data_IF_616681373091
#
_entry.id   IF_616681373091
#
_cell.length_a   1.000
_cell.length_b   1.000
_cell.length_c   1.000
_cell.angle_alpha   90.00
_cell.angle_beta   90.00
_cell.angle_gamma   90.00
#
_symmetry.space_group_name_H-M   'P 1'
#
loop_
_entity.id
_entity.type
_entity.pdbx_description
1 polymer ?
#
# COMPACT_ATOMS: atom_id res chain seq x y z
N UNK A 1 -48.40 -7.81 25.76
CA UNK A 1 -47.03 -6.83 26.65
C UNK A 1 -47.45 -5.04 25.54
N UNK A 2 -47.53 -4.24 26.25
CA UNK A 2 -48.20 -2.67 26.17
C UNK A 2 -46.68 -2.33 24.68
N UNK A 3 -47.38 -1.78 23.78
CA UNK A 3 -46.67 -1.40 22.61
C UNK A 3 -45.17 0.17 23.74
N UNK A 4 -45.92 0.04 24.54
CA UNK A 4 -44.85 1.17 25.52
C UNK A 4 -43.75 0.55 26.14
N UNK A 5 -43.76 -0.60 26.51
CA UNK A 5 -42.74 -1.58 27.12
C UNK A 5 -42.10 -2.20 26.25
N UNK A 6 -42.74 -2.74 24.89
CA UNK A 6 -41.50 -2.89 23.83
C UNK A 6 -40.90 -1.91 23.81
N UNK A 7 -41.48 -0.68 23.23
CA UNK A 7 -40.28 0.35 22.83
C UNK A 7 -39.23 0.77 23.80
N UNK A 8 -39.40 0.32 25.25
CA UNK A 8 -38.51 0.56 26.11
C UNK A 8 -37.38 -0.51 25.99
N UNK A 9 -37.98 -1.39 25.94
CA UNK A 9 -37.21 -2.53 26.05
C UNK A 9 -36.15 -2.73 24.80
N UNK A 10 -36.19 -1.91 23.86
CA UNK A 10 -35.47 -1.96 22.54
C UNK A 10 -34.83 -0.57 23.09
N UNK A 11 -34.89 0.79 23.41
CA UNK A 11 -34.53 1.46 23.71
C UNK A 11 -33.40 1.16 24.69
N UNK A 12 -33.64 0.07 25.84
CA UNK A 12 -32.51 -0.38 26.69
C UNK A 12 -31.65 -1.30 26.02
N UNK A 13 -32.09 -2.02 25.26
CA UNK A 13 -31.30 -2.89 24.32
C UNK A 13 -30.36 -2.35 23.28
N UNK A 14 -30.64 -1.16 22.76
CA UNK A 14 -29.51 -0.29 21.60
C UNK A 14 -28.83 0.05 22.58
N UNK A 15 -29.14 1.23 24.23
CA UNK A 15 -28.22 1.73 24.84
C UNK A 15 -27.00 0.67 25.38
N UNK A 16 -27.33 -0.79 25.69
CA UNK A 16 -26.45 -1.31 26.41
C UNK A 16 -25.33 -2.06 24.64
N UNK A 17 -25.30 -2.35 23.55
CA UNK A 17 -25.22 -2.35 23.17
C UNK A 17 -24.25 -1.50 22.32
N UNK A 18 -24.43 -0.12 22.88
CA UNK A 18 -23.83 1.20 22.48
C UNK A 18 -22.69 1.69 23.97
N UNK A 19 -22.71 0.94 24.72
CA UNK A 19 -22.11 1.00 26.24
C UNK A 19 -20.51 0.20 25.96
N UNK A 20 -20.65 -1.44 25.66
CA UNK A 20 -19.77 -2.15 25.03
C UNK A 20 -18.73 -1.67 24.25
N UNK A 21 -18.76 -0.98 22.98
CA UNK A 21 -17.78 -0.38 22.25
C UNK A 21 -16.70 0.95 22.41
N UNK A 22 -17.38 0.98 23.59
CA UNK A 22 -16.13 2.64 23.86
C UNK A 22 -15.16 2.88 24.78
N UNK A 23 -15.04 1.46 25.06
CA UNK A 23 -13.66 1.13 26.22
C UNK A 23 -12.63 -0.07 25.71
N UNK A 24 -12.79 -0.34 24.43
CA UNK A 24 -11.70 -1.14 24.08
C UNK A 24 -10.20 -0.71 23.61
N UNK A 25 -9.28 -1.04 24.09
CA UNK A 25 -8.02 -0.78 23.26
C UNK A 25 -8.06 -0.95 21.26
N UNK A 26 -7.66 0.51 21.22
CA UNK A 26 -7.24 0.91 19.47
C UNK A 26 -6.13 -0.31 19.45
N UNK A 27 -6.20 -1.34 18.31
CA UNK A 27 -5.51 -2.10 17.82
C UNK A 27 -4.88 -1.78 16.43
N UNK A 28 -3.76 -1.64 16.15
CA UNK A 28 -3.16 -1.08 14.93
C UNK A 28 -1.97 -2.20 14.36
N UNK A 29 -2.07 -2.79 13.32
CA UNK A 29 -1.32 -3.41 12.36
C UNK A 29 -0.19 -2.34 11.86
N UNK A 30 0.92 -3.34 12.26
CA UNK A 30 2.28 -2.36 11.38
C UNK A 30 2.94 -3.85 10.56
N UNK A 31 3.05 -3.19 9.20
CA UNK A 31 3.43 -4.46 7.88
C UNK A 31 4.68 -3.51 8.05
N UNK A 32 5.92 -4.81 8.01
CA UNK A 32 7.06 -3.95 7.68
C UNK A 32 7.70 -4.64 6.39
N UNK A 33 8.34 -3.85 5.96
CA UNK A 33 8.87 -3.68 4.38
C UNK A 33 9.55 -5.37 4.71
N UNK A 34 10.13 -5.84 3.13
CA UNK A 34 10.66 -7.32 3.01
C UNK A 34 10.58 -8.03 1.67
N UNK A 35 10.34 -7.16 0.42
CA UNK A 35 10.19 -7.63 -0.29
C UNK A 35 9.32 -8.82 -0.67
N UNK A 36 9.65 -9.79 -1.19
CA UNK A 36 8.51 -11.09 -1.59
C UNK A 36 8.29 -11.98 0.03
N UNK A 37 9.34 -11.65 1.07
CA UNK A 37 8.94 -11.78 2.05
C UNK A 37 7.85 -11.66 3.05
N UNK A 38 7.39 -9.93 2.20
CA UNK A 38 6.32 -9.73 3.28
C UNK A 38 4.95 -10.10 2.68
N UNK A 39 5.02 -10.96 1.55
CA UNK A 39 3.61 -11.70 1.40
C UNK A 39 3.41 -12.59 2.61
N UNK A 40 4.10 -12.86 3.76
CA UNK A 40 3.71 -13.61 5.04
C UNK A 40 2.75 -12.45 5.80
N UNK A 41 2.63 -11.67 5.57
CA UNK A 41 1.61 -10.51 6.01
C UNK A 41 0.36 -10.83 6.32
N UNK A 42 -0.13 -11.45 4.57
CA UNK A 42 -1.03 -11.87 4.52
C UNK A 42 -1.96 -13.40 5.08
N UNK A 43 -0.62 -14.06 5.67
CA UNK A 43 -0.96 -15.07 6.34
C UNK A 43 -1.56 -14.47 8.26
N UNK A 44 -0.66 -13.87 8.41
CA UNK A 44 -0.81 -12.88 9.57
C UNK A 44 -2.14 -12.19 9.72
N UNK A 45 -2.40 -11.65 9.18
CA UNK A 45 -3.65 -10.98 8.99
C UNK A 45 -4.99 -11.70 8.73
N UNK A 46 -4.55 -13.44 7.87
CA UNK A 46 -5.75 -13.98 8.06
C UNK A 46 -5.80 -14.64 9.69
N UNK A 47 -4.75 -14.62 9.76
CA UNK A 47 -4.96 -15.50 11.95
C UNK A 47 -5.50 -14.60 12.42
N UNK A 48 -5.13 -13.33 12.84
CA UNK A 48 -6.06 -12.45 12.89
C UNK A 48 -7.54 -12.11 13.32
N UNK A 49 -7.52 -12.24 11.74
CA UNK A 49 -9.48 -12.19 11.55
C UNK A 49 -10.08 -13.24 12.44
N UNK A 50 -9.52 -14.60 11.99
CA UNK A 50 -10.29 -16.09 12.45
C UNK A 50 -9.95 -15.66 13.93
N UNK A 51 -8.67 -15.07 14.91
CA UNK A 51 -8.77 -14.82 15.72
C UNK A 51 -9.97 -14.09 16.71
N UNK A 52 -10.60 -13.42 15.56
CA UNK A 52 -11.81 -11.91 15.72
C UNK A 52 -11.03 -10.82 16.71
N UNK A 53 -9.99 -10.74 16.21
CA UNK A 53 -9.01 -9.44 16.85
C UNK A 53 -9.39 -8.18 15.70
N UNK A 54 -10.21 -7.49 16.21
CA UNK A 54 -10.90 -5.88 15.58
C UNK A 54 -9.09 -5.24 15.27
N UNK A 55 -9.18 -4.99 13.96
CA UNK A 55 -8.08 -4.03 13.30
C UNK A 55 -8.52 -2.59 13.54
N UNK A 56 -7.98 -1.84 13.74
CA UNK A 56 -8.64 -0.42 13.62
C UNK A 56 -7.44 0.64 12.81
N UNK A 57 -6.30 0.05 12.75
CA UNK A 57 -5.37 0.93 12.43
C UNK A 57 -4.55 0.04 11.57
N UNK A 58 -3.98 0.24 10.41
CA UNK A 58 -3.01 -0.36 9.36
C UNK A 58 -1.69 0.79 8.80
N UNK A 59 -0.65 0.66 9.11
CA UNK A 59 0.75 1.20 9.00
C UNK A 59 1.49 0.03 7.99
N UNK A 60 2.11 0.55 7.16
CA UNK A 60 2.92 -0.18 6.49
C UNK A 60 4.30 0.43 5.73
N UNK A 61 5.37 -0.73 5.62
CA UNK A 61 6.35 -0.07 4.79
C UNK A 61 6.75 -1.12 3.38
N UNK A 62 6.87 -0.44 2.74
CA UNK A 62 7.37 -1.37 1.00
C UNK A 62 6.37 -2.18 1.13
N UNK A 63 6.53 -3.52 0.98
CA UNK A 63 5.87 -4.88 0.53
C UNK A 63 4.16 -4.49 1.81
N UNK A 64 4.52 -4.30 2.98
CA UNK A 64 3.80 -4.04 4.05
C UNK A 64 2.81 -2.95 3.61
N UNK A 65 3.41 -1.80 2.63
CA UNK A 65 2.45 -0.68 2.43
C UNK A 65 1.71 -0.97 1.28
N UNK A 66 2.21 -2.21 0.40
CA UNK A 66 1.32 -2.72 -0.62
C UNK A 66 -0.05 -3.92 0.13
N UNK A 67 0.29 -4.57 1.35
CA UNK A 67 -0.70 -5.71 1.64
C UNK A 67 -1.64 -4.28 2.74
N UNK A 68 -1.03 -3.55 3.35
CA UNK A 68 -2.02 -3.13 4.44
C UNK A 68 -2.61 -1.67 3.49
N UNK A 69 -2.15 -1.69 2.68
CA UNK A 69 -3.14 -0.84 1.67
C UNK A 69 -4.29 -1.00 1.07
N UNK A 70 -4.01 -2.17 0.57
CA UNK A 70 -5.29 -3.14 -0.10
C UNK A 70 -5.98 -3.71 1.14
N UNK A 71 -5.81 -4.14 1.79
CA UNK A 71 -6.23 -4.68 3.05
C UNK A 71 -7.34 -3.56 3.82
N UNK A 72 -6.56 -2.44 3.87
CA UNK A 72 -7.52 -0.99 4.54
C UNK A 72 -8.43 -0.45 3.42
N UNK A 73 -8.63 -1.15 2.43
CA UNK A 73 -9.50 -0.42 1.43
C UNK A 73 -10.68 -1.89 1.46
N UNK A 74 -10.63 -2.98 1.73
CA UNK A 74 -11.60 -3.84 1.69
C UNK A 74 -11.40 -5.60 1.30
N UNK A 75 -9.70 -5.34 0.70
CA UNK A 75 -9.33 -6.55 -0.15
C UNK A 75 -9.27 -7.36 1.86
N UNK A 76 -10.27 -9.06 1.64
CA UNK A 76 -9.90 -10.08 2.27
C UNK A 76 -8.31 -10.85 2.58
N UNK A 77 -7.95 -11.20 3.28
CA UNK A 77 -6.35 -11.91 3.30
C UNK A 77 -6.71 -13.19 2.33
N UNK A 78 -7.45 -13.60 1.70
CA UNK A 78 -8.10 -14.56 1.07
C UNK A 78 -7.92 -13.91 -0.79
N UNK A 79 -8.38 -12.74 -0.80
CA UNK A 79 -8.46 -11.84 -2.08
C UNK A 79 -6.67 -11.63 -2.15
N UNK A 80 -6.04 -11.22 -1.09
CA UNK A 80 -4.52 -10.88 -1.40
C UNK A 80 -3.58 -11.83 -1.79
N UNK A 81 -4.29 -13.00 -1.05
CA UNK A 81 -3.91 -14.63 -1.42
C UNK A 81 -3.94 -14.96 -2.99
N UNK A 82 -5.01 -15.37 -3.27
CA UNK A 82 -5.49 -15.05 -4.71
C UNK A 82 -5.07 -14.25 -5.51
N UNK A 83 -4.66 -12.57 -5.24
CA UNK A 83 -3.86 -11.81 -6.18
C UNK A 83 -2.28 -11.84 -6.42
N UNK A 84 -2.11 -12.33 -5.10
CA UNK A 84 -0.52 -12.72 -5.03
C UNK A 84 -0.06 -14.10 -5.78
N UNK A 85 -0.50 -14.99 -6.01
CA UNK A 85 -0.62 -16.48 -6.56
C UNK A 85 -1.42 -16.01 -7.96
N UNK A 86 -1.42 -15.16 -8.30
CA UNK A 86 -2.38 -15.09 -10.14
C UNK A 86 -0.68 -14.18 -10.77
N UNK A 87 -0.27 -13.82 -10.20
CA UNK A 87 0.79 -12.94 -10.81
C UNK A 87 1.84 -13.46 -11.49
N UNK A 88 2.09 -12.99 -12.66
CA UNK A 88 3.07 -13.22 -13.55
C UNK A 88 4.79 -12.20 -12.75
N UNK A 89 4.80 -12.69 -11.33
CA UNK A 89 6.13 -12.00 -10.70
C UNK A 89 7.35 -11.61 -11.93
N UNK A 90 7.92 -11.83 -13.01
CA UNK A 90 8.68 -12.03 -13.46
C UNK A 90 8.11 -10.53 -14.77
N UNK A 91 7.28 -10.86 -15.05
CA UNK A 91 6.65 -9.43 -16.07
C UNK A 91 6.29 -8.59 -14.64
N UNK A 92 5.70 -8.55 -14.06
CA UNK A 92 5.63 -7.54 -12.99
C UNK A 92 7.36 -6.72 -12.56
N UNK A 93 8.31 -7.93 -11.80
CA UNK A 93 9.00 -7.18 -11.56
C UNK A 93 10.23 -6.51 -12.80
N UNK A 94 9.45 -6.12 -13.83
CA UNK A 94 9.93 -5.88 -15.42
C UNK A 94 9.40 -5.02 -15.66
N UNK A 95 9.86 -3.95 -17.00
CA UNK A 95 9.56 -3.11 -17.24
C UNK A 95 9.16 -3.71 -19.19
N UNK A 96 8.87 -5.10 -19.64
CA UNK A 96 8.52 -5.48 -20.39
C UNK A 96 6.89 -4.88 -21.04
N UNK A 97 7.32 -4.90 -21.81
CA UNK A 97 5.75 -4.63 -22.66
C UNK A 97 4.79 -5.65 -22.57
N UNK A 98 3.96 -5.52 -22.58
CA UNK A 98 2.47 -6.13 -22.67
C UNK A 98 2.05 -6.77 -24.28
N UNK A 99 2.31 -8.21 -24.29
CA UNK A 99 2.42 -8.98 -25.94
C UNK A 99 1.02 -9.09 -26.28
N UNK A 100 -0.34 -8.28 -25.70
CA UNK A 100 -1.20 -8.07 -26.29
C UNK A 100 -1.68 -6.85 -26.59
N UNK A 101 -0.88 -5.59 -25.81
CA UNK A 101 -1.68 -4.00 -26.00
C UNK A 101 -0.09 -3.94 -26.81
N UNK A 102 1.20 -3.99 -26.91
CA UNK A 102 1.93 -3.47 -27.34
C UNK A 102 1.92 -3.38 -29.16
N UNK A 103 2.16 -2.64 -30.09
CA UNK A 103 2.07 -2.67 -31.01
C UNK A 103 2.85 -3.20 -31.70
N UNK A 104 3.68 -4.13 -32.98
CA UNK A 104 4.21 -4.62 -33.47
C UNK A 104 5.39 -3.98 -33.98
N UNK A 105 4.97 -2.19 -34.18
CA UNK A 105 6.48 -1.76 -34.61
C UNK A 105 7.38 -1.37 -33.27
N UNK A 106 6.47 -1.35 -31.78
CA UNK A 106 7.43 -1.48 -30.78
C UNK A 106 7.90 -2.15 -30.33
N UNK A 107 7.40 -3.49 -30.27
CA UNK A 107 7.72 -5.20 -30.03
C UNK A 107 9.15 -5.03 -31.25
N UNK A 108 9.22 -5.29 -32.30
CA UNK A 108 10.18 -4.77 -33.27
C UNK A 108 11.36 -4.15 -32.92
N UNK A 109 11.07 -3.07 -31.91
CA UNK A 109 11.88 -2.38 -31.76
C UNK A 109 12.43 -2.89 -30.78
N UNK A 110 12.19 -3.36 -29.37
CA UNK A 110 12.85 -4.10 -28.06
C UNK A 110 13.56 -5.20 -28.56
N UNK A 111 13.08 -5.90 -29.18
CA UNK A 111 13.91 -7.34 -29.73
C UNK A 111 15.14 -6.39 -30.62
N UNK A 112 15.29 -5.34 -30.86
CA UNK A 112 16.65 -4.74 -32.02
C UNK A 112 17.60 -4.34 -31.06
N UNK A 113 17.64 -4.31 -29.76
CA UNK A 113 18.43 -3.89 -28.56
C UNK A 113 17.90 -4.96 -27.20
N UNK A 114 19.34 -5.31 -27.04
CA UNK A 114 19.61 -6.37 -25.72
C UNK A 114 19.85 -4.62 -24.52
N UNK A 115 20.21 -3.60 -24.84
CA UNK A 115 20.33 -2.60 -23.79
C UNK A 115 20.54 -1.14 -24.32
N UNK A 116 18.74 -0.93 -24.00
CA UNK A 116 18.68 0.49 -24.29
C UNK A 116 19.02 1.69 -23.50
N UNK A 117 20.21 2.18 -23.51
CA UNK A 117 20.46 3.67 -22.77
C UNK A 117 19.66 4.86 -23.41
N UNK A 118 19.06 5.60 -22.71
CA UNK A 118 18.52 6.91 -23.14
C UNK A 118 19.43 7.75 -22.77
N UNK A 119 19.89 8.08 -24.60
CA UNK A 119 21.16 9.49 -24.34
C UNK A 119 20.12 10.52 -24.21
N UNK A 120 19.41 11.04 -23.14
CA UNK A 120 19.03 12.05 -22.82
C UNK A 120 20.08 13.30 -22.92
N UNK A 121 19.58 14.41 -23.75
CA UNK A 121 21.10 15.39 -24.09
C UNK A 121 21.43 16.01 -22.64
N UNK A 122 22.66 16.55 -22.86
CA UNK A 122 23.08 17.85 -21.48
C UNK A 122 22.82 17.80 -19.88
N UNK A 123 21.76 17.13 -19.70
CA UNK A 123 20.40 16.65 -18.14
C UNK A 123 20.40 15.48 -17.90
N UNK A 124 21.06 14.54 -18.56
CA UNK A 124 21.03 12.95 -17.94
C UNK A 124 20.92 12.86 -16.63
N UNK A 125 20.02 13.14 -15.87
CA UNK A 125 20.55 13.04 -14.68
C UNK A 125 20.89 11.48 -13.77
N UNK A 126 21.99 11.41 -13.30
CA UNK A 126 22.12 9.85 -12.87
C UNK A 126 21.22 9.75 -11.80
N UNK A 127 19.92 10.52 -11.38
CA UNK A 127 19.41 9.69 -10.37
C UNK A 127 18.20 8.87 -10.90
N UNK A 128 18.16 8.67 -12.46
CA UNK A 128 17.26 7.62 -12.80
C UNK A 128 18.09 6.30 -12.77
N UNK A 129 18.71 6.10 -11.24
CA UNK A 129 19.20 4.69 -11.49
C UNK A 129 18.49 3.46 -10.92
N UNK A 130 17.42 3.52 -11.15
CA UNK A 130 16.40 2.04 -10.71
C UNK A 130 16.75 1.78 -12.19
N UNK A 131 17.18 0.13 -12.41
CA UNK A 131 17.20 -0.92 -13.15
C UNK A 131 16.06 -1.13 -14.27
N UNK A 132 14.52 -1.36 -12.47
CA UNK A 132 13.08 -1.10 -13.59
C UNK A 132 12.61 0.42 -13.13
N UNK A 133 11.78 0.67 -14.33
CA UNK A 133 10.83 1.68 -13.99
C UNK A 133 9.80 1.38 -13.33
N UNK A 134 8.88 0.07 -13.08
CA UNK A 134 8.05 -0.23 -12.61
C UNK A 134 6.75 0.36 -12.93
N UNK A 135 6.38 0.14 -14.43
CA UNK A 135 5.30 0.51 -15.19
C UNK A 135 4.34 -0.29 -14.69
N UNK A 136 4.37 -1.96 -15.01
CA UNK A 136 3.71 -2.69 -14.75
C UNK A 136 3.27 -2.97 -13.56
N UNK A 137 4.02 -2.96 -12.25
CA UNK A 137 3.22 -2.41 -10.83
C UNK A 137 3.04 -1.46 -10.65
N UNK A 138 3.20 -0.38 -11.27
CA UNK A 138 2.64 0.80 -11.42
C UNK A 138 0.71 0.91 -11.72
N UNK A 139 1.04 -0.19 -12.79
CA UNK A 139 -0.44 -0.05 -13.46
C UNK A 139 -1.45 -1.30 -12.77
N UNK A 140 -0.67 -2.53 -11.82
CA UNK A 140 -1.49 -3.17 -11.39
C UNK A 140 -2.30 -2.95 -10.08
N UNK A 141 -1.15 -1.53 -9.45
CA UNK A 141 -1.46 -0.89 -8.07
C UNK A 141 -2.67 -0.26 -8.19
N UNK A 142 -2.67 0.67 -9.55
CA UNK A 142 -3.93 1.21 -10.01
C UNK A 142 -5.12 0.49 -10.74
N UNK A 143 -5.15 -0.63 -10.84
CA UNK A 143 -6.20 -1.22 -10.84
C UNK A 143 -6.50 -2.08 -10.18
N UNK A 144 -6.33 -2.53 -8.92
CA UNK A 144 -6.30 -2.70 -7.77
C UNK A 144 -6.93 -1.93 -6.84
N UNK A 145 -6.62 -0.65 -6.85
CA UNK A 145 -7.07 0.68 -6.33
C UNK A 145 -8.19 2.11 -7.21
N UNK A 146 -9.01 1.49 -8.04
CA UNK A 146 -9.66 2.03 -9.52
C UNK A 146 -10.71 2.48 -8.29
N UNK A 147 -10.62 2.16 -7.13
CA UNK A 147 -11.97 3.27 -6.46
C UNK A 147 -11.61 4.37 -5.84
N UNK A 148 -9.78 4.07 -5.60
CA UNK A 148 -9.28 5.11 -4.51
C UNK A 148 -8.10 5.83 -5.21
N UNK A 149 -8.52 6.54 -6.96
CA UNK A 149 -7.83 6.92 -7.36
C UNK A 149 -7.62 8.14 -7.71
N UNK A 150 -8.77 9.02 -6.66
CA UNK A 150 -8.21 10.39 -6.65
C UNK A 150 -7.47 10.37 -5.48
N UNK A 151 -6.75 11.53 -5.14
CA UNK A 151 -6.79 12.32 -4.04
C UNK A 151 -7.44 12.19 -2.60
N UNK A 152 -7.14 11.66 -1.68
CA UNK A 152 -7.88 11.34 -0.91
C UNK A 152 -7.14 10.90 1.26
N UNK A 153 -7.79 11.29 1.70
CA UNK A 153 -7.20 11.20 2.87
C UNK A 153 -7.52 9.53 3.60
N UNK A 154 -6.40 9.17 4.11
CA UNK A 154 -6.49 7.64 4.33
C UNK A 154 -6.99 7.57 5.67
N UNK A 155 -6.89 8.56 6.62
CA UNK A 155 -7.74 8.67 7.26
C UNK A 155 -9.12 7.77 7.52
N UNK A 156 -10.00 8.36 6.08
CA UNK A 156 -11.32 8.14 6.15
C UNK A 156 -11.73 6.48 5.04
N UNK A 157 -10.60 5.70 4.97
CA UNK A 157 -10.56 4.72 4.20
C UNK A 157 -11.10 3.47 5.16
N UNK A 158 -12.10 2.61 4.83
CA UNK A 158 -12.74 1.52 6.10
C UNK A 158 -11.80 1.45 7.07
N UNK A 159 -10.16 1.23 6.95
CA UNK A 159 -9.78 1.08 8.19
C UNK A 159 -8.58 2.38 7.82
N UNK A 160 -8.47 3.07 8.92
CA UNK A 160 -7.42 4.10 8.63
C UNK A 160 -6.02 3.44 7.77
N UNK A 161 -5.42 3.72 7.69
CA UNK A 161 -4.02 3.79 6.77
C UNK A 161 -2.84 4.67 6.84
N UNK A 162 -1.71 4.72 6.93
CA UNK A 162 -0.38 5.45 6.44
C UNK A 162 0.45 4.03 5.78
N UNK A 163 1.34 5.08 4.90
CA UNK A 163 2.64 4.26 4.47
C UNK A 163 3.72 5.39 4.72
N UNK A 164 5.32 4.52 4.69
CA UNK A 164 6.16 5.18 4.69
C UNK A 164 6.80 5.48 3.60
N UNK A 165 7.44 6.50 3.26
CA UNK A 165 8.57 6.50 1.93
C UNK A 165 9.54 7.17 2.46
N UNK A 166 10.55 7.17 1.91
CA UNK A 166 11.74 8.21 2.00
C UNK A 166 12.50 9.11 1.03
N UNK A 167 12.81 10.51 1.07
CA UNK A 167 12.61 11.75 0.14
C UNK A 167 14.42 11.74 0.41
N UNK A 168 15.36 10.91 -0.97
CA UNK A 168 16.36 10.95 -0.93
C UNK A 168 17.56 12.46 -1.00
N UNK A 169 16.76 13.57 -1.56
CA UNK A 169 17.24 14.93 -1.63
C UNK A 169 17.55 15.20 0.23
N UNK A 170 16.63 14.91 1.06
CA UNK A 170 16.80 15.65 1.91
C UNK A 170 17.17 14.41 3.10
N UNK A 171 17.02 13.34 2.49
CA UNK A 171 16.94 12.27 4.01
C UNK A 171 15.84 12.30 4.63
N UNK A 172 14.26 12.94 4.65
CA UNK A 172 13.80 12.61 5.55
C UNK A 172 13.03 11.37 5.24
N UNK A 173 11.90 11.39 6.24
CA UNK A 173 10.91 9.89 6.10
C UNK A 173 9.86 11.17 5.62
N UNK A 174 9.13 10.32 4.68
CA UNK A 174 7.65 10.95 4.77
C UNK A 174 6.46 10.14 4.42
N UNK A 175 5.86 10.70 5.66
CA UNK A 175 4.18 9.07 5.84
C UNK A 175 3.44 9.82 5.08
N UNK A 176 2.93 9.32 4.65
CA UNK A 176 1.62 9.33 3.60
C UNK A 176 0.75 8.83 4.16
N UNK A 177 -0.60 9.94 4.69
CA UNK A 177 -1.85 9.88 5.08
C UNK A 177 -3.10 10.55 4.20
N UNK A 178 -2.77 11.10 3.17
CA UNK A 178 -3.42 10.94 2.24
C UNK A 178 -2.64 11.33 0.85
N UNK A 179 -3.42 11.15 -0.36
CA UNK A 179 -2.66 11.26 -1.76
C UNK A 179 -3.86 10.31 -2.34
N UNK A 180 -2.72 10.18 -3.50
CA UNK A 180 -3.07 8.18 -4.66
C UNK A 180 -2.65 7.58 -4.17
N UNK A 181 -3.69 6.48 -3.61
CA UNK A 181 -3.20 5.17 -2.96
C UNK A 181 -2.32 4.37 -3.21
N UNK A 182 -2.18 4.29 -4.83
CA UNK A 182 -1.53 3.50 -5.43
C UNK A 182 0.04 4.07 -5.83
N UNK A 183 -0.21 5.74 -5.46
CA UNK A 183 1.23 6.12 -5.97
C UNK A 183 2.04 5.86 -4.06
N UNK A 184 1.50 6.31 -3.77
CA UNK A 184 1.58 5.95 -2.14
C UNK A 184 2.47 4.85 -2.19
N UNK A 185 1.72 3.65 -2.10
CA UNK A 185 2.18 2.31 -2.17
C UNK A 185 3.32 2.05 -3.00
N UNK A 186 3.64 2.52 -3.89
CA UNK A 186 4.34 2.74 -5.39
C UNK A 186 5.62 3.52 -4.79
N UNK A 187 5.35 4.37 -4.05
CA UNK A 187 6.74 5.53 -3.33
C UNK A 187 7.21 4.62 -2.41
N UNK A 188 6.87 3.87 -1.63
CA UNK A 188 7.03 3.20 -0.46
C UNK A 188 7.86 1.92 -0.59
N UNK A 189 7.50 1.46 -2.23
CA UNK A 189 8.39 -0.09 -2.54
C UNK A 189 9.46 0.22 -3.39
N UNK A 190 9.72 1.40 -3.71
CA UNK A 190 10.81 1.96 -4.55
C UNK A 190 12.21 1.86 -4.06
N UNK A 191 12.82 0.24 -3.95
CA UNK A 191 13.44 0.29 -3.66
C UNK A 191 14.75 0.86 -4.17
N UNK A 192 15.81 1.72 -4.08
CA UNK A 192 17.04 2.13 -4.72
C UNK A 192 17.65 1.15 -5.27
N UNK A 193 18.44 1.26 -6.43
CA UNK A 193 19.06 0.39 -7.06
C UNK A 193 18.36 -0.97 -7.54
N UNK A 194 16.94 -0.92 -7.69
CA UNK A 194 16.00 -2.07 -8.15
C UNK A 194 14.76 -1.15 -9.23
N UNK A 195 14.13 0.05 -8.21
CA UNK A 195 13.07 0.15 -8.72
C UNK A 195 13.58 1.97 -9.08
N UNK A 196 12.79 2.35 -10.14
CA UNK A 196 13.12 3.52 -9.83
C UNK A 196 12.52 4.52 -8.97
N UNK A 197 13.01 5.93 -8.52
CA UNK A 197 12.51 6.65 -7.70
C UNK A 197 10.77 7.25 -7.90
N UNK A 198 10.11 7.71 -7.00
CA UNK A 198 8.74 8.34 -7.39
C UNK A 198 9.17 9.68 -7.28
N UNK A 199 8.56 10.53 -8.21
CA UNK A 199 8.81 12.14 -8.56
C UNK A 199 7.73 12.76 -7.78
N UNK A 200 7.58 13.13 -6.74
CA UNK A 200 6.18 13.90 -6.13
C UNK A 200 6.25 15.44 -5.37
N UNK A 201 5.26 16.12 -5.96
CA UNK A 201 5.77 17.35 -5.24
C UNK A 201 7.33 18.21 -4.91
N UNK A 202 8.65 17.81 -6.09
CA UNK A 202 9.26 18.16 -5.96
C UNK A 202 10.12 17.17 -4.93
N UNK A 203 9.85 16.45 -4.39
CA UNK A 203 10.54 14.97 -3.88
C UNK A 203 10.78 14.13 -4.83
N UNK A 204 11.74 13.47 -4.51
CA UNK A 204 12.30 12.17 -5.04
C UNK A 204 11.99 11.00 -3.70
N UNK A 205 11.15 10.19 -3.96
CA UNK A 205 10.64 9.27 -3.10
C UNK A 205 11.44 7.72 -3.18
N UNK A 206 12.01 7.25 -2.22
CA UNK A 206 12.45 5.63 -2.63
C UNK A 206 11.55 5.16 -0.91
N UNK A 207 11.64 3.82 -1.24
CA UNK A 207 11.60 3.02 -0.29
C UNK A 207 11.50 3.61 1.40
N UNK A 208 10.47 3.41 1.95
CA UNK A 208 10.75 3.33 3.79
C UNK A 208 11.53 2.69 4.43
N UNK A 209 11.97 1.65 3.90
CA UNK A 209 12.93 0.89 4.90
C UNK A 209 14.16 1.24 4.86
N UNK A 210 14.13 2.66 4.13
CA UNK A 210 15.67 3.22 4.73
C UNK A 210 15.54 3.84 6.12
N UNK A 211 14.64 4.22 6.25
CA UNK A 211 14.52 5.02 8.10
C UNK A 211 13.67 4.40 8.58
N UNK A 212 12.38 3.68 7.89
CA UNK A 212 11.59 3.12 9.33
C UNK A 212 10.90 1.92 8.33
N UNK A 213 11.44 0.53 8.80
CA UNK A 213 11.24 -0.48 8.05
C UNK A 213 10.02 -0.87 8.89
N UNK A 214 9.70 -0.57 9.82
CA UNK A 214 8.86 -0.78 10.97
C UNK A 214 8.06 0.33 11.95
N UNK A 215 7.39 0.82 11.53
CA UNK A 215 7.08 2.42 11.55
C UNK A 215 5.67 2.63 12.82
N UNK A 216 6.53 1.73 14.46
CA UNK A 216 5.07 1.57 15.21
C UNK A 216 4.73 2.69 15.74
N UNK A 217 5.82 3.91 15.58
CA UNK A 217 5.59 5.33 16.13
C UNK A 217 4.45 5.69 15.37
N UNK A 218 4.01 5.95 14.25
CA UNK A 218 3.11 6.26 13.04
C UNK A 218 1.92 5.57 13.83
N UNK A 219 1.52 3.96 14.04
CA UNK A 219 0.45 3.58 14.50
C UNK A 219 0.23 3.82 15.81
N UNK A 220 1.27 4.54 16.75
CA UNK A 220 0.62 5.18 18.21
C UNK A 220 -0.29 6.41 17.70
N UNK A 221 0.59 7.36 16.82
CA UNK A 221 0.29 8.44 16.73
C UNK A 221 -1.11 8.89 15.97
N UNK A 222 -1.45 7.78 14.89
CA UNK A 222 -2.60 7.19 15.08
C UNK A 222 -3.54 7.26 15.91
N UNK A 223 -3.50 6.42 16.99
CA UNK A 223 -4.22 6.37 17.96
C UNK A 223 -4.00 4.91 18.79
N UNK A 224 -3.58 3.95 18.28
CA UNK A 224 -2.77 2.43 18.65
C UNK A 224 -2.50 2.41 19.35
N UNK A 225 -3.28 1.52 20.64
CA UNK A 225 -3.27 1.20 22.09
C UNK A 225 -3.12 1.87 22.84
N UNK A 226 -4.21 3.06 22.78
CA UNK A 226 -4.80 3.81 23.49
C UNK A 226 -6.27 4.00 24.19
#
# INVERSE_FOLDING_TARGET
MNYKSLSLLIIVLFSACTLGAQNRKKVGIVLSGGGAKGVAHIGALKVIEEAGIPIDYVVGTSMGAIVGGLYSIGYTPQQLDSIVNAQDWKYLLSDALDPETTLLSEKLREEQYLLSVPIAGKSAHVSDAGIIKGRNISRLLSELTVGYHDSISFNRMPIPFACVSDNIVNGSKVVFHNGILATAMRASMSIPGVFAPVYLNGMVLVDGGLTDNYPVDIARQMGAGT
#
